data_IF_171125129351
#
_entry.id   IF_171125129351
#
_cell.length_a   1.000
_cell.length_b   1.000
_cell.length_c   1.000
_cell.angle_alpha   90.00
_cell.angle_beta   90.00
_cell.angle_gamma   90.00
#
_symmetry.space_group_name_H-M   'P 1'
#
loop_
_entity.id
_entity.type
_entity.pdbx_description
1 polymer ?
#
# COMPACT_ATOMS: atom_id res chain seq x y z
N UNK A 1 4.17 -4.58 51.65
CA UNK A 1 5.08 -5.32 51.25
C UNK A 1 4.61 -5.88 50.20
N UNK A 2 5.57 -6.16 49.12
CA UNK A 2 4.76 -6.56 47.48
C UNK A 2 6.12 -7.90 47.31
N UNK A 3 5.62 -9.03 47.68
CA UNK A 3 6.79 -10.26 47.10
C UNK A 3 7.43 -10.08 45.86
N UNK A 4 8.49 -10.17 45.58
CA UNK A 4 9.44 -9.85 44.86
C UNK A 4 9.26 -11.06 43.68
N UNK A 5 9.81 -11.11 42.04
CA UNK A 5 9.03 -11.65 41.41
C UNK A 5 10.51 -12.36 40.64
N UNK A 6 10.38 -13.55 41.11
CA UNK A 6 11.12 -14.34 41.27
C UNK A 6 10.64 -15.31 40.21
N UNK A 7 11.42 -15.84 39.26
CA UNK A 7 11.37 -16.81 38.53
C UNK A 7 10.60 -17.04 37.32
N UNK A 8 10.51 -16.96 36.39
CA UNK A 8 9.96 -17.30 34.94
C UNK A 8 11.49 -17.93 33.94
N UNK A 9 12.30 -18.54 34.35
CA UNK A 9 13.00 -18.91 33.25
C UNK A 9 12.03 -20.22 31.96
N UNK A 10 10.57 -19.64 31.72
CA UNK A 10 10.32 -20.42 30.62
C UNK A 10 10.87 -20.42 28.97
N UNK A 11 11.72 -20.73 29.09
CA UNK A 11 12.56 -21.15 27.86
C UNK A 11 11.54 -21.69 26.81
N UNK A 12 10.54 -21.16 26.50
CA UNK A 12 9.57 -21.61 25.18
C UNK A 12 10.76 -21.87 24.03
N UNK A 13 10.76 -23.50 23.47
CA UNK A 13 11.12 -24.13 22.78
C UNK A 13 10.60 -23.48 21.39
N UNK A 14 11.19 -21.95 20.90
CA UNK A 14 10.80 -21.51 19.83
C UNK A 14 11.19 -22.50 18.64
N UNK A 15 10.35 -23.28 18.11
CA UNK A 15 11.14 -24.63 16.79
C UNK A 15 10.95 -23.37 15.75
N UNK A 16 12.43 -22.80 15.72
CA UNK A 16 12.48 -21.55 14.56
C UNK A 16 12.76 -22.52 13.32
N UNK A 17 11.26 -22.75 12.80
CA UNK A 17 11.15 -23.21 11.11
C UNK A 17 11.22 -22.17 10.39
N UNK A 18 12.65 -21.01 10.28
CA UNK A 18 12.75 -20.38 9.74
C UNK A 18 12.46 -20.91 8.47
N UNK A 19 10.97 -20.53 7.84
CA UNK A 19 11.10 -20.65 5.62
C UNK A 19 11.90 -19.09 5.91
N UNK A 20 12.91 -18.94 4.93
CA UNK A 20 13.55 -18.51 4.05
C UNK A 20 12.87 -18.58 3.06
N UNK A 21 11.77 -17.60 3.08
CA UNK A 21 10.90 -17.22 1.64
C UNK A 21 12.03 -17.08 0.49
N UNK A 22 12.68 -17.79 -0.23
CA UNK A 22 13.62 -17.39 -1.34
C UNK A 22 12.24 -16.95 -2.16
N UNK A 23 12.60 -16.22 -2.70
CA UNK A 23 11.32 -15.36 -4.37
C UNK A 23 11.17 -16.33 -4.79
N UNK A 24 11.90 -17.78 -4.62
CA UNK A 24 11.52 -18.30 -6.34
C UNK A 24 10.43 -19.39 -6.10
N UNK A 25 9.50 -19.27 -5.77
CA UNK A 25 8.21 -19.95 -5.89
C UNK A 25 6.75 -19.43 -5.87
N UNK A 26 6.68 -18.27 -6.56
CA UNK A 26 5.04 -17.29 -6.74
C UNK A 26 4.56 -18.73 -7.05
N UNK A 27 3.49 -19.18 -6.99
CA UNK A 27 2.42 -19.91 -6.60
C UNK A 27 1.63 -19.58 -8.04
N UNK A 28 1.52 -20.15 -8.76
CA UNK A 28 0.70 -20.11 -10.18
C UNK A 28 -0.69 -19.16 -10.26
N UNK A 29 -1.22 -19.01 -8.83
CA UNK A 29 -2.01 -18.47 -8.51
C UNK A 29 -1.72 -16.73 -7.87
N UNK A 30 -0.57 -16.91 -7.40
CA UNK A 30 -0.02 -15.45 -7.50
C UNK A 30 0.54 -14.54 -8.47
N UNK A 31 0.80 -15.41 -9.68
CA UNK A 31 1.17 -15.14 -10.58
C UNK A 31 -0.22 -15.07 -11.96
N UNK A 32 -1.30 -15.41 -11.62
CA UNK A 32 -2.31 -14.76 -12.54
C UNK A 32 -3.04 -13.72 -11.69
N UNK A 33 -2.73 -13.59 -10.09
CA UNK A 33 -3.43 -12.57 -9.58
C UNK A 33 -2.68 -11.20 -9.69
N UNK A 34 -0.97 -11.19 -10.12
CA UNK A 34 -0.02 -10.14 -10.33
C UNK A 34 -0.64 -10.04 -11.60
N UNK A 35 -0.68 -10.97 -12.72
CA UNK A 35 -0.91 -10.21 -14.03
C UNK A 35 -2.79 -10.08 -14.05
N UNK A 36 -3.45 -9.98 -13.58
CA UNK A 36 -4.88 -9.42 -13.23
C UNK A 36 -4.67 -8.32 -12.89
N UNK A 37 -4.11 -8.16 -11.75
CA UNK A 37 -3.52 -6.74 -10.85
C UNK A 37 -3.03 -5.20 -12.17
N UNK A 38 -1.93 -6.01 -12.94
CA UNK A 38 -1.27 -5.18 -14.22
C UNK A 38 -2.03 -4.63 -14.76
N UNK A 39 -2.96 -5.90 -15.22
CA UNK A 39 -4.02 -5.35 -16.42
C UNK A 39 -5.01 -4.61 -15.68
N UNK A 40 -5.34 -4.44 -14.84
CA UNK A 40 -6.48 -3.62 -13.89
C UNK A 40 -5.71 -1.99 -13.90
N UNK A 41 -4.81 -2.11 -13.59
CA UNK A 41 -4.04 -0.77 -13.24
C UNK A 41 -3.72 -0.30 -14.61
N UNK A 42 -2.91 -1.35 -15.42
CA UNK A 42 -3.07 -0.39 -17.21
C UNK A 42 -4.54 0.19 -17.81
N UNK A 43 -5.64 -0.70 -17.25
CA UNK A 43 -7.07 -0.09 -17.97
C UNK A 43 -7.15 1.07 -17.04
N UNK A 44 -7.01 1.48 -15.98
CA UNK A 44 -7.05 2.51 -14.77
C UNK A 44 -6.77 3.71 -15.31
N UNK A 45 -5.07 3.34 -15.72
CA UNK A 45 -4.01 4.35 -15.83
C UNK A 45 -4.95 5.17 -17.23
N UNK A 46 -4.98 3.83 -18.40
CA UNK A 46 -4.93 4.47 -19.72
C UNK A 46 -6.77 4.91 -19.50
N UNK A 47 -7.75 4.73 -18.63
CA UNK A 47 -8.94 5.53 -18.51
C UNK A 47 -9.02 7.21 -17.81
N UNK A 48 -8.26 7.33 -16.77
CA UNK A 48 -7.25 8.91 -16.48
C UNK A 48 -7.46 9.43 -17.66
N UNK A 49 -7.84 10.49 -17.34
CA UNK A 49 -7.60 12.02 -18.07
C UNK A 49 -6.17 12.46 -18.11
N UNK A 50 -5.24 12.83 -18.92
CA UNK A 50 -4.40 13.42 -18.83
C UNK A 50 -3.72 14.05 -17.80
N UNK A 51 -4.76 15.49 -17.31
CA UNK A 51 -4.89 16.55 -16.67
C UNK A 51 -5.01 15.44 -15.18
N UNK A 52 -5.43 14.29 -14.46
CA UNK A 52 -4.85 14.07 -13.99
C UNK A 52 -3.55 13.42 -13.30
N UNK A 53 -3.03 13.12 -14.15
CA UNK A 53 -1.70 12.47 -14.22
C UNK A 53 -0.76 14.05 -14.02
N UNK A 54 -0.88 15.22 -15.08
CA UNK A 54 -0.22 16.30 -14.50
C UNK A 54 -0.22 16.65 -13.47
N UNK A 55 -1.58 16.75 -12.73
CA UNK A 55 -1.91 17.41 -11.75
C UNK A 55 -0.91 16.41 -10.48
N UNK A 56 -1.09 15.16 -10.62
CA UNK A 56 -0.01 14.61 -9.57
C UNK A 56 1.06 14.66 -9.77
N UNK A 57 2.14 14.87 -10.56
CA UNK A 57 3.15 14.74 -10.91
C UNK A 57 3.80 15.92 -10.43
N UNK A 58 2.80 17.35 -10.60
CA UNK A 58 3.22 18.66 -10.08
C UNK A 58 3.49 18.57 -8.92
N UNK A 59 2.95 17.86 -7.69
CA UNK A 59 2.65 17.10 -6.32
C UNK A 59 4.40 17.39 -5.70
N UNK A 60 4.89 18.35 -5.10
CA UNK A 60 6.26 17.59 -4.39
C UNK A 60 6.24 16.88 -3.16
N UNK A 61 5.32 17.12 -2.64
CA UNK A 61 4.63 16.40 -1.14
C UNK A 61 4.01 15.61 -1.27
N UNK A 62 3.10 14.52 -0.39
CA UNK A 62 2.09 13.39 0.26
C UNK A 62 1.17 14.84 0.39
N UNK A 63 1.35 15.57 1.22
CA UNK A 63 0.23 16.63 1.74
C UNK A 63 -0.25 17.23 0.59
N UNK A 64 0.65 17.86 -0.09
CA UNK A 64 -0.49 18.57 -1.47
C UNK A 64 -0.49 17.57 -2.69
N UNK A 65 -0.13 16.44 -2.66
CA UNK A 65 -0.88 15.01 -3.09
C UNK A 65 -2.37 15.05 -2.52
N UNK A 66 -2.41 14.71 -1.21
CA UNK A 66 -3.16 14.54 -0.59
C UNK A 66 -4.41 15.73 -0.86
N UNK A 67 -3.94 17.10 -0.55
CA UNK A 67 -4.93 18.02 -0.99
C UNK A 67 -5.41 18.05 -2.12
N UNK A 68 -5.22 17.71 -3.57
CA UNK A 68 -5.22 18.09 -4.87
C UNK A 68 -6.42 16.65 -5.04
N UNK A 69 -6.33 15.44 -4.11
CA UNK A 69 -6.97 14.49 -4.30
C UNK A 69 -8.62 14.71 -3.99
N UNK A 70 -8.22 15.41 -2.55
CA UNK A 70 -9.63 15.73 -2.00
C UNK A 70 -10.08 16.47 -2.98
N UNK A 71 -9.77 17.75 -3.18
CA UNK A 71 -10.52 18.95 -3.98
C UNK A 71 -10.67 18.10 -5.13
N UNK A 72 -10.29 17.06 -6.30
CA UNK A 72 -10.45 16.48 -7.63
C UNK A 72 -12.07 15.52 -6.90
N UNK A 73 -12.21 14.95 -5.24
CA UNK A 73 -13.22 14.00 -4.61
C UNK A 73 -14.53 15.25 -4.32
N UNK A 74 -14.23 16.53 -4.58
CA UNK A 74 -15.10 17.76 -3.80
C UNK A 74 -16.33 18.06 -4.75
N UNK A 75 -15.63 17.79 -6.12
CA UNK A 75 -16.22 18.40 -7.29
C UNK A 75 -15.43 20.19 -7.47
N UNK A 76 -14.86 20.15 -8.36
CA UNK A 76 -14.38 21.78 -8.23
C UNK A 76 -15.49 22.56 -8.39
N UNK A 77 -15.86 22.94 -7.26
CA UNK A 77 -16.79 24.46 -6.76
C UNK A 77 -15.92 25.62 -7.66
N UNK A 78 -15.85 25.27 -8.72
CA UNK A 78 -14.89 27.22 -9.37
C UNK A 78 -15.76 27.25 -10.17
N UNK A 79 -16.57 28.29 -9.37
CA UNK A 79 -17.27 29.51 -9.71
C UNK A 79 -16.66 30.37 -10.99
N UNK A 80 -17.12 30.03 -11.97
CA UNK A 80 -16.39 30.55 -13.45
C UNK A 80 -17.54 32.20 -12.81
N UNK A 81 -16.52 33.08 -12.84
CA UNK A 81 -16.75 34.66 -12.53
C UNK A 81 -15.39 35.37 -13.59
#
# INVERSE_FOLDING_TARGET
MIPELGDLNHEVPMNETFHVQTDDELTEKELKQTEADDQAIQTILLGLPEDIYANVDSCETAQEFWLRVQQMMKGSDIGIQ
#
